data_IF_195510650945
#
_entry.id   IF_195510650945
#
_cell.length_a   1.000
_cell.length_b   1.000
_cell.length_c   1.000
_cell.angle_alpha   90.00
_cell.angle_beta   90.00
_cell.angle_gamma   90.00
#
_symmetry.space_group_name_H-M   'P 1'
#
loop_
_entity.id
_entity.type
_entity.pdbx_description
1 polymer ?
#
# COMPACT_ATOMS: atom_id res chain seq x y z
N UNK A 1 19.19 3.88 15.55
CA UNK A 1 19.83 4.10 13.76
C UNK A 1 18.97 3.00 13.31
N UNK A 2 17.59 3.49 12.15
CA UNK A 2 17.10 2.88 11.25
C UNK A 2 17.57 2.58 10.00
N UNK A 3 18.38 1.64 9.83
CA UNK A 3 18.88 1.89 8.28
C UNK A 3 17.96 1.82 6.80
N UNK A 4 18.15 3.23 6.62
CA UNK A 4 17.08 3.18 5.52
C UNK A 4 17.99 3.14 4.08
N UNK A 5 17.75 1.27 3.79
CA UNK A 5 18.07 1.16 2.54
C UNK A 5 17.47 1.72 1.08
N UNK A 6 18.86 2.19 0.72
CA UNK A 6 18.62 3.12 -0.80
C UNK A 6 18.44 2.14 -1.76
N UNK A 7 17.31 2.61 -2.35
CA UNK A 7 17.26 1.94 -4.30
C UNK A 7 17.98 2.17 -4.97
N UNK A 8 19.30 2.35 -5.99
CA UNK A 8 19.78 3.01 -6.65
C UNK A 8 19.37 2.29 -8.17
N UNK A 9 18.71 3.55 -9.07
CA UNK A 9 17.89 3.26 -9.95
C UNK A 9 18.70 3.39 -11.39
N UNK A 10 19.99 3.91 -11.47
CA UNK A 10 20.62 4.41 -12.50
C UNK A 10 22.70 3.72 -12.62
N UNK A 11 22.57 3.22 -13.86
CA UNK A 11 24.16 2.88 -13.97
C UNK A 11 25.03 3.53 -14.69
N UNK A 12 24.53 4.48 -15.14
CA UNK A 12 25.44 5.87 -15.75
C UNK A 12 25.91 6.58 -14.76
N UNK A 13 27.33 6.40 -14.64
CA UNK A 13 28.28 7.23 -13.87
C UNK A 13 28.44 8.55 -14.13
N UNK A 14 28.14 9.03 -14.87
CA UNK A 14 28.14 10.28 -15.58
C UNK A 14 27.67 11.27 -15.55
N UNK A 15 25.98 10.51 -15.16
CA UNK A 15 25.10 11.57 -15.35
C UNK A 15 24.34 11.31 -13.60
N UNK A 16 25.28 11.02 -12.42
CA UNK A 16 24.78 10.91 -10.95
C UNK A 16 24.05 9.62 -10.50
N UNK A 17 23.67 9.33 -9.05
CA UNK A 17 22.78 8.91 -8.56
C UNK A 17 21.38 8.87 -8.55
N UNK A 18 20.56 8.17 -8.54
CA UNK A 18 18.77 8.23 -8.46
C UNK A 18 18.87 6.89 -7.63
N UNK A 19 18.19 7.75 -6.36
CA UNK A 19 18.11 7.11 -5.65
C UNK A 19 16.58 7.38 -4.68
N UNK A 20 15.96 6.14 -4.38
CA UNK A 20 14.70 5.81 -4.18
C UNK A 20 14.55 5.26 -2.83
N UNK A 21 13.52 6.06 -2.02
CA UNK A 21 13.51 6.18 -0.35
C UNK A 21 12.28 5.01 -0.42
N UNK A 22 12.58 3.85 0.59
CA UNK A 22 11.61 2.67 0.80
C UNK A 22 10.42 3.50 1.33
N UNK A 23 9.67 4.39 1.95
CA UNK A 23 9.13 5.70 2.10
C UNK A 23 7.93 6.06 0.88
N UNK A 24 9.15 6.12 -0.65
CA UNK A 24 8.20 6.38 -1.39
C UNK A 24 7.50 5.64 -2.37
N UNK A 25 8.24 4.40 -2.55
CA UNK A 25 7.34 3.12 -2.53
C UNK A 25 6.21 2.79 -1.91
N UNK A 26 5.90 2.62 -0.53
CA UNK A 26 5.12 2.85 0.16
C UNK A 26 3.93 3.81 0.15
N UNK A 27 4.04 4.62 -0.47
CA UNK A 27 3.13 5.61 -0.51
C UNK A 27 2.78 5.56 -1.62
N UNK A 28 2.99 4.90 -3.16
CA UNK A 28 2.73 4.96 -3.83
C UNK A 28 1.90 3.49 -4.32
N UNK A 29 2.28 2.47 -3.73
CA UNK A 29 1.73 1.63 -3.28
C UNK A 29 0.29 1.59 -2.82
N UNK A 30 0.22 2.44 -1.45
CA UNK A 30 -0.58 3.08 -0.80
C UNK A 30 -1.64 3.56 -1.88
N UNK A 31 -1.34 4.63 -2.73
CA UNK A 31 -2.46 5.32 -3.52
C UNK A 31 -3.04 4.16 -4.77
N UNK A 32 -2.18 3.70 -5.40
CA UNK A 32 -2.12 2.59 -6.05
C UNK A 32 -3.48 1.24 -5.59
N UNK A 33 -2.97 0.69 -4.23
CA UNK A 33 -4.53 0.32 -3.51
C UNK A 33 -5.39 0.51 -3.64
N UNK A 34 -5.63 2.18 -3.18
CA UNK A 34 -6.76 2.58 -2.56
C UNK A 34 -7.72 3.15 -4.05
N UNK A 35 -7.12 2.83 -4.98
CA UNK A 35 -7.81 3.53 -6.42
C UNK A 35 -8.32 1.93 -7.04
N UNK A 36 -8.84 1.06 -6.20
CA UNK A 36 -9.06 -0.20 -6.60
C UNK A 36 -10.69 -0.13 -5.97
N UNK A 37 -11.75 -0.19 -7.06
CA UNK A 37 -13.16 -0.36 -6.65
C UNK A 37 -12.94 -1.41 -5.95
N UNK A 38 -14.11 -1.73 -4.96
CA UNK A 38 -13.73 -3.01 -3.71
C UNK A 38 -12.90 -3.31 -2.50
N UNK A 39 -12.19 -2.21 -2.18
CA UNK A 39 -10.74 -1.63 -1.32
C UNK A 39 -11.16 -0.75 -0.69
N UNK A 40 -12.21 -1.34 1.01
CA UNK A 40 -12.31 -0.65 1.48
C UNK A 40 -11.88 0.62 2.01
N UNK A 41 -10.69 0.40 3.08
CA UNK A 41 -9.73 0.54 3.42
C UNK A 41 -8.10 0.04 3.54
N UNK A 42 -7.15 0.55 3.88
CA UNK A 42 -5.86 -0.37 4.05
C UNK A 42 -5.67 0.03 5.84
N UNK A 43 -5.15 -1.13 6.32
CA UNK A 43 -4.94 -1.24 7.60
C UNK A 43 -4.41 -0.41 8.65
N UNK A 44 -3.53 0.26 8.03
CA UNK A 44 -2.76 1.81 8.51
C UNK A 44 -3.69 3.06 8.91
N UNK A 45 -4.86 3.05 8.32
CA UNK A 45 -5.99 3.98 8.36
C UNK A 45 -6.82 4.30 9.56
N UNK A 46 -6.46 3.26 10.28
CA UNK A 46 -6.98 3.14 11.81
C UNK A 46 -6.12 3.35 12.57
N UNK A 47 -4.95 3.26 12.63
CA UNK A 47 -3.88 3.39 13.85
C UNK A 47 -2.96 5.10 13.08
N UNK A 48 -3.49 5.35 12.15
CA UNK A 48 -2.56 6.35 11.85
C UNK A 48 -4.07 7.58 12.48
N UNK A 49 -4.93 7.86 12.62
CA UNK A 49 -5.96 8.29 13.17
C UNK A 49 -5.69 8.82 14.62
N UNK A 50 -4.89 7.76 15.77
CA UNK A 50 -4.69 7.72 16.98
C UNK A 50 -3.67 7.96 17.18
N UNK A 51 -2.64 7.67 16.39
CA UNK A 51 -0.72 8.40 16.29
C UNK A 51 -1.00 9.70 16.13
N UNK A 52 -1.58 10.26 15.13
CA UNK A 52 -1.47 11.76 14.60
C UNK A 52 -2.37 12.65 15.90
N UNK A 53 -3.43 12.35 16.57
CA UNK A 53 -3.20 12.86 17.47
C UNK A 53 -2.48 12.91 18.79
N UNK A 54 -1.77 12.23 18.95
CA UNK A 54 -0.48 12.08 20.17
C UNK A 54 0.47 12.43 19.12
N UNK A 55 0.85 13.18 17.79
CA UNK A 55 2.12 13.87 17.27
C UNK A 55 2.89 12.93 16.56
N UNK A 56 2.81 11.81 16.92
CA UNK A 56 3.44 10.54 15.96
C UNK A 56 2.89 10.55 14.62
N UNK A 57 3.72 11.03 13.73
CA UNK A 57 3.80 11.11 12.38
C UNK A 57 4.10 9.19 12.00
N UNK A 58 2.82 8.73 12.31
CA UNK A 58 2.84 7.26 11.60
C UNK A 58 2.35 6.91 10.09
N UNK A 59 3.75 6.99 9.42
CA UNK A 59 3.70 6.71 7.95
C UNK A 59 3.93 5.10 7.75
N UNK A 60 2.56 4.80 7.88
CA UNK A 60 2.39 3.08 7.39
C UNK A 60 0.98 2.61 7.77
N UNK A 61 0.74 3.15 6.32
CA UNK A 61 -0.70 3.25 5.34
C UNK A 61 -1.12 1.83 5.60
N UNK A 62 -0.82 1.08 6.52
CA UNK A 62 -0.81 -0.64 6.19
C UNK A 62 -0.25 -1.79 5.07
N UNK A 63 0.70 -0.62 4.47
CA UNK A 63 2.05 -1.35 3.61
C UNK A 63 3.49 -1.34 4.03
N UNK A 64 4.00 -2.23 3.50
CA UNK A 64 5.14 -3.03 4.56
C UNK A 64 5.83 -2.79 3.12
N UNK A 65 7.34 -2.25 3.23
CA UNK A 65 8.54 -2.79 1.87
C UNK A 65 9.57 -3.15 2.34
N UNK A 66 9.90 -4.13 2.10
CA UNK A 66 10.99 -4.67 2.23
C UNK A 66 11.68 -4.90 1.06
N UNK A 67 13.16 -4.47 0.92
CA UNK A 67 14.28 -4.07 0.19
C UNK A 67 14.86 -5.27 0.41
N UNK A 68 15.27 -6.49 -0.45
CA UNK A 68 16.49 -7.57 -0.32
C UNK A 68 17.53 -7.14 -1.40
N UNK A 69 18.51 -8.08 -1.30
CA UNK A 69 19.88 -7.90 -2.59
C UNK A 69 19.36 -8.46 -3.64
N UNK A 70 17.72 -9.48 -3.43
CA UNK A 70 17.34 -9.91 -4.52
C UNK A 70 16.21 -9.18 -5.31
N UNK A 71 15.89 -7.87 -4.56
CA UNK A 71 14.66 -6.75 -5.18
C UNK A 71 13.55 -6.30 -4.08
N UNK A 72 12.11 -6.27 -4.37
CA UNK A 72 11.51 -5.50 -3.79
C UNK A 72 10.05 -6.23 -3.56
N UNK A 73 9.97 -6.43 -2.12
CA UNK A 73 8.56 -7.23 -1.68
C UNK A 73 7.66 -6.38 -0.57
N UNK A 74 6.47 -6.26 -1.13
CA UNK A 74 5.70 -5.78 -0.76
C UNK A 74 4.54 -6.27 -0.21
N UNK A 75 4.12 -6.35 1.09
CA UNK A 75 2.96 -6.25 2.22
C UNK A 75 1.82 -5.51 1.94
N UNK A 76 0.54 -5.52 1.54
CA UNK A 76 -0.12 -5.07 1.65
C UNK A 76 -1.29 -5.19 2.10
N UNK A 77 -2.09 -4.48 3.89
CA UNK A 77 -3.13 -5.12 4.32
C UNK A 77 -4.38 -4.10 4.48
N UNK A 78 -5.15 -5.37 3.40
CA UNK A 78 -6.60 -4.35 2.88
C UNK A 78 -7.78 -5.10 3.43
N UNK A 79 -8.91 -4.37 3.95
CA UNK A 79 -10.39 -4.51 4.36
C UNK A 79 -10.97 -3.92 2.81
N UNK A 80 -11.66 -4.91 2.52
CA UNK A 80 -12.57 -5.15 1.71
C UNK A 80 -14.46 -4.83 1.40
N UNK A 81 -14.45 -4.37 0.82
CA UNK A 81 -16.12 -4.20 0.49
C UNK A 81 -17.12 -5.68 0.71
N UNK A 82 -18.27 -5.75 1.29
CA UNK A 82 -19.17 -7.17 1.53
C UNK A 82 -19.53 -7.37 -0.27
N UNK A 83 -19.92 -8.43 -0.25
CA UNK A 83 -20.22 -8.55 -1.95
C UNK A 83 -18.83 -8.86 -3.18
N UNK A 84 -18.07 -8.66 -2.56
CA UNK A 84 -16.71 -8.27 -3.91
C UNK A 84 -15.98 -9.66 -3.67
N UNK A 85 -15.37 -10.32 -4.76
CA UNK A 85 -14.77 -11.01 -4.95
C UNK A 85 -13.59 -10.80 -4.70
N UNK A 86 -13.54 -11.60 -3.41
CA UNK A 86 -11.73 -11.22 -3.00
C UNK A 86 -10.67 -11.53 -3.57
N UNK A 87 -10.30 -13.09 -4.09
CA UNK A 87 -9.33 -13.07 -5.30
C UNK A 87 -9.34 -11.81 -7.10
N UNK A 88 -10.74 -11.34 -7.07
CA UNK A 88 -10.46 -11.02 -8.30
C UNK A 88 -10.16 -9.18 -7.90
N UNK A 89 -10.45 -9.15 -6.55
CA UNK A 89 -9.95 -7.70 -6.19
C UNK A 89 -8.41 -7.73 -5.64
N UNK A 90 -7.72 -8.98 -4.95
CA UNK A 90 -6.47 -8.83 -4.85
C UNK A 90 -6.05 -9.26 -5.94
N UNK A 91 -6.18 -9.81 -6.91
CA UNK A 91 -5.22 -9.85 -8.17
C UNK A 91 -4.92 -8.54 -8.78
N UNK A 92 -6.35 -7.61 -8.82
CA UNK A 92 -6.42 -6.01 -9.24
C UNK A 92 -5.67 -5.25 -8.47
N UNK A 93 -5.39 -5.37 -7.06
CA UNK A 93 -4.45 -4.74 -6.34
C UNK A 93 -3.02 -5.15 -6.26
N UNK A 94 -2.73 -6.41 -6.89
CA UNK A 94 -1.15 -6.96 -7.07
C UNK A 94 -0.73 -5.99 -8.38
N UNK A 95 -1.69 -6.16 -9.86
CA UNK A 95 -1.51 -5.59 -10.91
C UNK A 95 -1.06 -3.73 -11.05
N UNK A 96 -2.14 -3.44 -10.40
CA UNK A 96 -2.26 -2.21 -10.41
C UNK A 96 -0.97 -1.37 -9.37
N UNK A 97 -0.38 -2.05 -8.43
CA UNK A 97 0.80 -1.77 -7.81
C UNK A 97 1.99 -2.08 -8.82
N UNK A 98 2.42 -3.28 -9.16
CA UNK A 98 3.39 -4.03 -10.49
C UNK A 98 3.41 -2.54 -11.31
N UNK A 99 2.20 -2.13 -11.77
CA UNK A 99 2.37 -1.45 -12.89
C UNK A 99 2.67 -0.15 -12.80
N UNK A 100 1.82 0.74 -11.43
CA UNK A 100 2.44 1.94 -11.13
C UNK A 100 3.98 2.15 -10.74
N UNK A 101 4.02 0.94 -10.13
CA UNK A 101 5.66 1.39 -9.70
C UNK A 101 6.41 1.21 -10.71
N UNK A 102 6.78 0.30 -11.72
CA UNK A 102 6.83 0.03 -13.05
C UNK A 102 7.12 1.69 -13.60
N UNK A 103 5.98 1.68 -13.80
CA UNK A 103 6.12 3.17 -14.08
C UNK A 103 6.74 4.47 -13.99
N UNK A 104 6.34 4.93 -12.66
CA UNK A 104 6.82 5.78 -11.94
C UNK A 104 8.41 5.35 -11.85
N UNK A 105 9.11 4.32 -11.26
CA UNK A 105 10.00 3.97 -10.66
C UNK A 105 11.19 3.20 -11.44
N UNK A 106 10.81 2.53 -12.68
CA UNK A 106 10.86 2.07 -13.60
C UNK A 106 11.81 0.47 -13.03
N UNK A 107 11.41 0.45 -11.18
CA UNK A 107 11.45 -1.28 -10.76
C UNK A 107 10.87 -1.87 -11.06
N UNK A 108 11.41 -3.20 -10.64
CA UNK A 108 10.88 -4.61 -11.01
C UNK A 108 10.30 -4.92 -9.54
N UNK A 109 9.25 -5.65 -9.36
CA UNK A 109 8.61 -5.75 -8.23
C UNK A 109 8.67 -7.36 -8.50
N UNK A 110 9.31 -7.66 -7.38
CA UNK A 110 9.26 -9.53 -7.32
C UNK A 110 7.97 -10.14 -6.47
N UNK A 111 7.25 -9.71 -5.68
CA UNK A 111 6.66 -10.17 -4.89
C UNK A 111 5.43 -8.66 -4.04
N UNK A 112 4.00 -8.97 -4.28
CA UNK A 112 3.17 -8.36 -4.24
C UNK A 112 1.82 -8.90 -2.98
N UNK A 113 2.48 -9.32 -1.68
CA UNK A 113 1.48 -10.13 -1.29
C UNK A 113 0.12 -9.11 -0.62
N UNK A 114 -0.74 -9.59 -1.07
CA UNK A 114 -2.12 -8.89 -0.43
C UNK A 114 -2.95 -9.92 0.72
N UNK A 115 -2.59 -8.74 1.93
CA UNK A 115 -3.28 -9.52 3.65
C UNK A 115 -4.99 -9.02 3.05
N UNK A 116 -6.19 -9.51 3.80
CA UNK A 116 -7.14 -9.46 3.45
C UNK A 116 -7.29 -9.48 5.23
N UNK A 117 -7.55 -8.28 5.58
CA UNK A 117 -7.79 -8.53 7.09
C UNK A 117 -9.14 -8.18 7.76
N UNK A 118 -10.08 -7.85 6.92
CA UNK A 118 -11.15 -7.49 7.35
C UNK A 118 -12.26 -7.38 6.28
N UNK A 119 -13.51 -7.74 6.07
CA UNK A 119 -14.57 -7.36 5.63
C UNK A 119 -15.45 -6.27 5.59
N UNK A 120 -15.58 -4.80 5.43
CA UNK A 120 -16.46 -4.06 5.75
C UNK A 120 -18.21 -4.39 5.31
N UNK A 121 -18.88 -4.56 6.42
CA UNK A 121 -20.35 -4.86 5.66
C UNK A 121 -20.87 -3.55 6.14
N UNK A 122 -21.34 -2.56 5.14
CA UNK A 122 -22.43 -1.37 5.49
C UNK A 122 -23.78 -2.03 5.99
N UNK A 123 -23.60 -1.78 7.34
CA UNK A 123 -24.85 -1.64 8.11
C UNK A 123 -25.43 -0.58 7.21
N UNK A 124 -27.10 -1.38 6.68
CA UNK A 124 -27.80 -0.07 6.59
C UNK A 124 -27.84 0.13 8.21
N UNK A 125 -27.83 1.69 8.34
CA UNK A 125 -27.72 2.83 9.19
C UNK A 125 -29.75 2.18 9.42
N UNK A 126 -30.70 1.46 10.37
CA UNK A 126 -31.89 1.39 10.64
C UNK A 126 -31.66 3.49 10.73
N UNK A 127 -32.07 4.36 10.39
CA UNK A 127 -32.42 5.61 10.38
C UNK A 127 -33.64 5.28 10.51
N UNK A 128 -34.39 5.42 12.08
CA UNK A 128 -35.30 6.28 12.76
C UNK A 128 -36.41 5.88 11.73
N UNK A 129 -37.26 4.52 12.15
CA UNK A 129 -38.52 4.16 12.13
C UNK A 129 -38.79 4.64 14.02
N UNK A 130 -38.85 5.66 13.82
CA UNK A 130 -40.45 5.99 15.12
C UNK A 130 -40.47 7.33 15.39
N UNK A 131 -41.71 7.86 15.00
CA UNK A 131 -42.29 9.28 15.58
C UNK A 131 -41.77 10.78 15.35
#
# INVERSE_FOLDING_TARGET
MSEHTILNVSEDASLGNVEISPVVIEVIAGIATTEIKGVYSTRGNFATGVAERFGKKTHGKGIKVELTDTGVMIDVFVVLDYGVSIPVVAQKVQENIRQTLKNMTALDIDEVNVHVVGVQIDKEDPQDSDN
#
